data_IF_218719370476
#
_entry.id   IF_218719370476
#
_cell.length_a   1.000
_cell.length_b   1.000
_cell.length_c   1.000
_cell.angle_alpha   90.00
_cell.angle_beta   90.00
_cell.angle_gamma   90.00
#
_symmetry.space_group_name_H-M   'P 1'
#
loop_
_entity.id
_entity.type
_entity.pdbx_description
1 polymer ?
#
# COMPACT_ATOMS: atom_id res chain seq x y z
N UNK A 1 46.71 -58.00 46.53
CA UNK A 1 46.33 -57.22 45.27
C UNK A 1 44.98 -56.17 45.46
N UNK A 2 44.73 -55.30 45.43
CA UNK A 2 44.67 -54.18 45.10
C UNK A 2 44.57 -53.80 43.33
N UNK A 3 43.34 -53.13 42.91
CA UNK A 3 43.05 -51.95 43.45
C UNK A 3 41.72 -51.88 43.18
N UNK A 4 40.29 -51.47 43.81
CA UNK A 4 40.45 -49.95 44.21
C UNK A 4 40.40 -48.47 43.54
N UNK A 5 39.46 -47.72 43.37
CA UNK A 5 39.12 -46.35 42.65
C UNK A 5 40.14 -45.18 43.54
N UNK A 6 39.69 -44.39 42.08
CA UNK A 6 40.00 -42.73 42.46
C UNK A 6 39.48 -41.90 41.03
N UNK A 7 38.99 -40.68 41.51
CA UNK A 7 38.96 -39.16 40.96
C UNK A 7 40.10 -38.75 41.60
N UNK A 8 40.19 -37.29 41.10
CA UNK A 8 40.24 -35.87 41.44
C UNK A 8 39.65 -35.17 40.45
N UNK A 9 39.19 -34.25 40.88
CA UNK A 9 39.15 -32.65 41.99
C UNK A 9 39.48 -31.83 41.80
N UNK A 10 39.28 -29.86 41.47
CA UNK A 10 39.29 -29.15 42.15
C UNK A 10 38.30 -28.53 41.64
N UNK A 11 37.81 -27.73 42.92
CA UNK A 11 37.38 -26.41 43.99
C UNK A 11 37.75 -25.38 43.70
N UNK A 12 37.41 -23.96 43.67
CA UNK A 12 36.03 -23.95 45.03
C UNK A 12 36.12 -22.19 44.99
N UNK A 13 35.02 -21.48 45.94
CA UNK A 13 33.95 -21.52 47.15
C UNK A 13 33.51 -20.29 47.45
N UNK A 14 32.40 -20.06 48.07
CA UNK A 14 32.06 -20.49 49.04
C UNK A 14 30.04 -20.49 48.60
N UNK A 15 29.27 -20.41 49.84
CA UNK A 15 29.01 -19.92 51.19
C UNK A 15 27.97 -18.79 51.32
N UNK A 16 27.04 -18.89 52.33
CA UNK A 16 26.67 -19.73 53.84
C UNK A 16 25.56 -19.64 54.31
N UNK A 17 25.28 -20.79 55.07
CA UNK A 17 23.53 -20.90 55.45
C UNK A 17 22.46 -20.42 55.21
N UNK A 18 21.73 -20.97 55.71
CA UNK A 18 21.55 -22.39 56.90
C UNK A 18 19.50 -22.92 56.38
N UNK A 19 19.49 -23.85 56.88
CA UNK A 19 18.70 -25.00 57.52
C UNK A 19 17.22 -24.24 58.08
N UNK A 20 16.29 -25.12 57.81
CA UNK A 20 15.26 -25.90 57.34
C UNK A 20 13.64 -26.02 57.12
N UNK A 21 13.25 -26.47 56.58
CA UNK A 21 11.65 -27.72 56.92
C UNK A 21 10.34 -26.94 56.14
N UNK A 22 9.73 -27.85 55.56
CA UNK A 22 7.98 -27.52 55.10
C UNK A 22 7.08 -27.78 56.03
N UNK A 23 5.97 -28.38 55.50
CA UNK A 23 5.24 -28.78 54.24
C UNK A 23 4.45 -28.50 53.77
N UNK A 24 3.22 -28.48 52.99
CA UNK A 24 2.26 -28.13 52.47
C UNK A 24 1.20 -27.74 52.81
N UNK A 25 0.26 -26.97 52.76
CA UNK A 25 -1.33 -27.16 52.29
C UNK A 25 -2.14 -25.93 51.19
N UNK A 26 -3.58 -26.30 50.45
CA UNK A 26 -4.22 -25.98 49.83
C UNK A 26 -5.03 -24.86 50.22
N UNK A 27 -5.84 -24.16 49.51
CA UNK A 27 -7.24 -24.04 49.44
C UNK A 27 -7.92 -22.69 49.51
N UNK A 28 -8.21 -21.73 48.71
CA UNK A 28 -9.38 -21.33 47.61
C UNK A 28 -9.85 -20.14 48.23
N UNK A 29 -10.18 -18.89 47.53
CA UNK A 29 -11.17 -18.40 47.29
C UNK A 29 -11.87 -17.70 49.02
N UNK A 30 -12.16 -16.36 48.55
CA UNK A 30 -13.44 -16.03 49.45
C UNK A 30 -13.97 -14.74 48.65
N UNK A 31 -15.08 -13.98 48.33
CA UNK A 31 -15.64 -13.26 47.58
C UNK A 31 -16.33 -12.35 49.79
N UNK A 32 -16.49 -11.07 49.82
CA UNK A 32 -17.37 -10.79 50.36
C UNK A 32 -18.66 -9.28 49.72
N UNK A 33 -19.64 -9.10 49.99
CA UNK A 33 -20.78 -8.19 49.20
C UNK A 33 -20.54 -7.60 50.43
N UNK A 34 -20.70 -5.81 50.37
CA UNK A 34 -22.16 -5.51 50.92
C UNK A 34 -22.56 -4.38 50.31
N UNK A 35 -24.17 -4.07 50.60
CA UNK A 35 -25.01 -3.33 50.25
C UNK A 35 -25.32 -2.82 51.11
N UNK A 36 -26.28 -1.28 50.98
CA UNK A 36 -26.74 -0.42 50.01
C UNK A 36 -27.78 0.32 50.24
N UNK A 37 -28.72 1.08 49.88
CA UNK A 37 -29.75 2.08 49.79
C UNK A 37 -29.36 3.31 50.85
N UNK A 38 -30.34 3.97 50.57
CA UNK A 38 -31.21 4.82 49.49
C UNK A 38 -31.43 6.65 50.02
N UNK A 39 -32.11 6.94 48.76
CA UNK A 39 -32.35 8.55 48.99
C UNK A 39 -32.80 8.96 47.28
N UNK A 40 -33.94 9.97 47.76
CA UNK A 40 -34.52 10.94 46.29
C UNK A 40 -35.06 12.21 46.76
N UNK A 41 -35.22 12.60 46.16
CA UNK A 41 -35.88 13.80 45.07
C UNK A 41 -35.65 13.51 43.51
N UNK A 42 -36.19 13.24 42.81
CA UNK A 42 -37.91 14.13 42.55
C UNK A 42 -37.94 15.18 42.17
N UNK A 43 -37.44 15.38 40.70
CA UNK A 43 -38.57 16.70 39.65
C UNK A 43 -37.38 15.83 38.21
N UNK A 44 -39.09 15.84 37.17
CA UNK A 44 -40.50 16.44 37.00
C UNK A 44 -41.03 17.03 36.11
N UNK A 45 -40.37 16.86 34.65
CA UNK A 45 -41.49 17.30 33.71
C UNK A 45 -41.53 15.91 32.61
N UNK A 46 -43.13 16.27 31.83
CA UNK A 46 -42.59 15.42 30.26
C UNK A 46 -42.45 16.14 29.13
N UNK A 47 -42.50 15.39 27.72
CA UNK A 47 -42.56 14.50 27.34
C UNK A 47 -42.88 14.17 25.86
N UNK A 48 -42.52 12.68 25.53
CA UNK A 48 -42.89 12.34 24.07
C UNK A 48 -41.97 11.88 23.08
N UNK A 49 -42.22 10.76 22.68
CA UNK A 49 -42.39 9.91 22.13
C UNK A 49 -41.52 10.33 20.22
N UNK A 50 -41.39 9.41 19.49
CA UNK A 50 -40.84 7.94 19.28
C UNK A 50 -40.01 7.83 18.39
N UNK A 51 -39.93 6.54 17.87
CA UNK A 51 -39.50 5.23 18.62
C UNK A 51 -38.17 4.28 18.29
N UNK A 52 -37.63 3.55 18.32
CA UNK A 52 -36.98 2.17 18.05
C UNK A 52 -37.31 1.27 17.66
N UNK A 53 -36.46 0.64 16.52
CA UNK A 53 -36.73 -1.04 15.92
C UNK A 53 -35.31 -1.29 15.79
N UNK A 54 -34.67 -2.09 16.44
CA UNK A 54 -34.30 -3.75 16.94
C UNK A 54 -33.90 -4.22 16.17
N UNK A 55 -32.42 -5.00 16.45
CA UNK A 55 -32.04 -6.54 15.98
C UNK A 55 -32.60 -7.30 15.87
N UNK A 56 -32.96 -8.39 14.69
CA UNK A 56 -33.37 -9.78 14.33
C UNK A 56 -32.31 -10.67 14.41
N UNK A 57 -32.36 -11.94 15.59
CA UNK A 57 -31.02 -12.76 15.17
C UNK A 57 -31.77 -13.93 14.21
N UNK A 58 -31.04 -14.56 13.50
CA UNK A 58 -31.28 -15.80 12.52
C UNK A 58 -30.90 -17.37 13.27
N UNK A 59 -32.03 -17.67 13.66
CA UNK A 59 -31.94 -19.44 14.72
C UNK A 59 -31.53 -20.55 13.54
N UNK A 60 -30.33 -21.31 13.49
CA UNK A 60 -30.83 -21.99 12.58
C UNK A 60 -31.89 -23.50 12.72
N UNK A 61 -32.39 -24.23 11.75
CA UNK A 61 -32.96 -24.85 11.80
C UNK A 61 -32.78 -26.22 10.58
N UNK A 62 -32.61 -27.23 10.72
CA UNK A 62 -32.29 -28.24 9.29
C UNK A 62 -33.68 -29.50 9.36
N UNK A 63 -34.16 -29.25 8.30
CA UNK A 63 -34.54 -30.94 7.62
C UNK A 63 -34.60 -31.11 6.46
N UNK A 64 -34.70 -32.24 6.32
CA UNK A 64 -34.37 -32.86 4.64
C UNK A 64 -35.46 -34.30 4.00
N UNK A 65 -35.30 -34.74 3.12
CA UNK A 65 -35.18 -34.49 1.64
C UNK A 65 -36.10 -35.65 0.96
N UNK A 66 -37.43 -35.19 0.32
CA UNK A 66 -37.85 -36.23 -0.66
C UNK A 66 -38.83 -35.12 -1.67
N UNK A 67 -38.71 -35.51 -2.79
CA UNK A 67 -38.51 -36.34 -3.98
C UNK A 67 -38.45 -35.97 -5.69
N UNK A 68 -38.69 -37.14 -6.33
CA UNK A 68 -38.50 -37.08 -7.84
C UNK A 68 -39.72 -36.96 -8.60
N UNK A 69 -39.75 -35.85 -9.33
CA UNK A 69 -40.85 -37.10 -10.86
C UNK A 69 -39.91 -36.13 -11.98
N UNK A 70 -40.48 -36.88 -13.33
CA UNK A 70 -39.90 -36.40 -14.76
C UNK A 70 -41.36 -36.49 -15.41
N UNK A 71 -40.89 -35.59 -16.30
CA UNK A 71 -41.15 -36.03 -17.64
C UNK A 71 -41.49 -35.14 -18.88
N UNK A 72 -40.31 -35.31 -20.25
CA UNK A 72 -40.98 -34.66 -21.48
C UNK A 72 -41.79 -33.47 -22.02
N UNK A 73 -41.44 -33.07 -22.61
CA UNK A 73 -40.73 -32.95 -24.24
C UNK A 73 -40.59 -32.07 -25.26
N UNK A 74 -39.96 -32.34 -26.02
CA UNK A 74 -40.21 -31.75 -27.65
C UNK A 74 -41.03 -31.28 -28.27
N UNK A 75 -40.90 -30.11 -29.19
CA UNK A 75 -40.27 -30.28 -30.88
C UNK A 75 -39.96 -28.98 -31.10
N UNK A 76 -39.43 -29.34 -32.53
CA UNK A 76 -38.68 -27.39 -33.11
C UNK A 76 -39.07 -27.30 -34.36
N UNK A 77 -39.55 -26.22 -34.95
CA UNK A 77 -39.73 -25.73 -36.25
C UNK A 77 -40.92 -24.66 -36.36
N UNK A 78 -41.16 -23.83 -37.24
CA UNK A 78 -40.26 -23.12 -38.34
C UNK A 78 -40.85 -21.71 -38.27
N UNK A 79 -40.56 -21.55 -39.48
CA UNK A 79 -41.07 -19.96 -40.60
C UNK A 79 -42.41 -19.97 -40.28
N UNK A 80 -43.14 -18.55 -41.19
CA UNK A 80 -42.68 -17.69 -41.76
C UNK A 80 -43.83 -16.41 -41.84
N UNK A 81 -43.00 -15.33 -42.17
CA UNK A 81 -44.02 -13.82 -42.84
C UNK A 81 -45.38 -13.08 -41.91
N UNK A 82 -45.39 -11.78 -42.69
CA UNK A 82 -45.82 -11.14 -42.00
C UNK A 82 -47.33 -10.75 -42.34
N UNK A 83 -47.43 -9.68 -40.75
CA UNK A 83 -48.53 -8.80 -41.29
C UNK A 83 -48.21 -7.60 -40.13
N UNK A 84 -48.80 -6.61 -40.56
CA UNK A 84 -48.64 -5.12 -39.47
C UNK A 84 -50.79 -5.27 -39.79
N UNK A 85 -50.94 -4.39 -38.30
CA UNK A 85 -51.83 -3.16 -37.95
C UNK A 85 -51.15 -2.30 -36.67
N UNK A 86 -51.71 -1.54 -37.42
CA UNK A 86 -52.57 -0.33 -35.72
C UNK A 86 -51.38 -0.04 -35.04
N UNK A 87 -51.64 1.55 -34.42
CA UNK A 87 -51.43 2.26 -33.52
C UNK A 87 -52.68 2.90 -33.29
N UNK A 88 -52.55 2.55 -31.35
CA UNK A 88 -53.46 3.42 -30.47
C UNK A 88 -52.77 3.99 -29.38
N UNK A 89 -53.31 4.88 -28.87
CA UNK A 89 -52.68 6.13 -28.29
C UNK A 89 -52.29 5.93 -26.67
N UNK A 90 -51.07 5.99 -26.21
CA UNK A 90 -51.52 5.81 -24.42
C UNK A 90 -51.54 7.41 -23.56
N UNK A 91 -52.44 7.40 -22.98
CA UNK A 91 -52.96 8.21 -22.17
C UNK A 91 -51.38 9.59 -21.08
N UNK A 92 -52.48 10.60 -21.70
CA UNK A 92 -51.65 12.09 -21.53
C UNK A 92 -51.19 12.45 -19.19
N UNK A 93 -49.91 12.40 -19.52
CA UNK A 93 -49.63 12.71 -18.13
C UNK A 93 -48.76 14.12 -17.90
N UNK A 94 -49.48 15.49 -18.82
CA UNK A 94 -49.28 16.46 -18.44
C UNK A 94 -49.09 16.68 -17.47
N UNK A 95 -49.48 17.53 -16.41
CA UNK A 95 -48.95 18.48 -15.66
C UNK A 95 -47.83 18.44 -14.61
N UNK A 96 -47.64 17.12 -13.47
CA UNK A 96 -46.98 16.74 -12.92
C UNK A 96 -45.68 16.38 -13.22
N UNK A 97 -45.50 16.21 -14.79
CA UNK A 97 -43.98 16.57 -14.86
C UNK A 97 -42.97 17.67 -15.54
N UNK A 98 -44.03 18.72 -15.68
CA UNK A 98 -43.74 20.20 -15.77
C UNK A 98 -43.70 20.50 -14.15
N UNK A 99 -44.66 20.36 -12.92
CA UNK A 99 -44.30 20.75 -11.66
C UNK A 99 -42.82 20.15 -11.32
N UNK A 100 -42.64 19.08 -11.73
CA UNK A 100 -41.32 18.25 -11.16
C UNK A 100 -40.22 18.81 -11.68
N UNK A 101 -40.29 19.18 -13.34
CA UNK A 101 -38.72 20.13 -14.15
C UNK A 101 -38.65 21.93 -13.87
N UNK A 102 -39.98 22.06 -12.92
CA UNK A 102 -39.90 23.31 -12.54
C UNK A 102 -38.96 23.46 -10.97
N UNK A 103 -39.35 22.14 -10.41
CA UNK A 103 -38.43 21.98 -9.23
C UNK A 103 -37.72 21.83 -8.52
N UNK A 104 -37.26 20.66 -9.95
CA UNK A 104 -35.84 21.17 -9.94
C UNK A 104 -35.21 21.68 -10.77
N UNK A 105 -35.70 22.84 -11.53
CA UNK A 105 -34.77 23.92 -11.81
C UNK A 105 -34.99 24.77 -10.77
N UNK A 106 -35.62 25.31 -9.98
CA UNK A 106 -35.65 25.53 -8.52
C UNK A 106 -34.41 25.63 -7.81
N UNK A 107 -34.05 24.03 -7.73
CA UNK A 107 -33.65 23.57 -6.84
C UNK A 107 -31.89 23.73 -7.00
N UNK A 108 -31.36 23.43 -8.47
CA UNK A 108 -30.30 23.47 -9.03
C UNK A 108 -30.15 25.03 -8.91
N UNK A 109 -30.88 26.52 -9.16
CA UNK A 109 -30.25 27.47 -8.96
C UNK A 109 -29.78 27.98 -7.10
N UNK A 110 -30.09 26.76 -6.49
CA UNK A 110 -30.22 27.23 -4.69
C UNK A 110 -28.55 27.01 -5.07
N UNK A 111 -27.77 25.94 -5.65
CA UNK A 111 -26.81 25.28 -5.43
C UNK A 111 -25.54 26.08 -6.43
N UNK A 112 -26.03 26.84 -7.34
CA UNK A 112 -24.94 27.72 -8.07
C UNK A 112 -24.25 28.60 -7.46
N UNK A 113 -22.64 27.95 -7.61
CA UNK A 113 -21.68 29.43 -7.07
C UNK A 113 -22.01 30.62 -7.22
N UNK A 114 -21.70 32.15 -7.15
CA UNK A 114 -22.03 33.29 -7.77
C UNK A 114 -21.13 32.85 -9.66
N UNK A 115 -21.73 34.06 -10.05
CA UNK A 115 -21.08 34.05 -11.57
C UNK A 115 -19.50 34.27 -11.92
N UNK A 116 -19.32 35.11 -10.72
CA UNK A 116 -17.60 35.44 -10.36
C UNK A 116 -16.48 34.19 -10.32
N UNK A 117 -17.30 33.32 -9.12
CA UNK A 117 -16.89 32.67 -8.37
C UNK A 117 -16.63 31.33 -9.66
N UNK A 118 -17.43 30.96 -10.48
CA UNK A 118 -17.40 29.97 -11.16
C UNK A 118 -16.40 30.68 -12.47
N UNK A 119 -16.21 31.84 -12.83
CA UNK A 119 -15.24 32.77 -13.65
C UNK A 119 -14.14 32.50 -13.33
N UNK A 120 -13.89 33.02 -11.90
CA UNK A 120 -12.48 32.77 -11.46
C UNK A 120 -11.72 30.85 -11.12
N UNK A 121 -12.73 30.07 -11.16
CA UNK A 121 -12.57 28.81 -11.17
C UNK A 121 -12.07 28.28 -12.44
N UNK A 122 -12.99 29.12 -13.39
CA UNK A 122 -12.84 28.62 -14.80
C UNK A 122 -11.42 28.99 -15.35
N UNK A 123 -10.99 30.12 -14.95
CA UNK A 123 -9.64 31.00 -15.59
C UNK A 123 -8.42 30.34 -14.46
N UNK A 124 -8.75 30.24 -13.33
CA UNK A 124 -7.66 29.26 -12.77
C UNK A 124 -7.59 27.87 -13.03
N UNK A 125 -8.49 27.16 -13.68
CA UNK A 125 -8.18 25.80 -14.76
C UNK A 125 -7.81 25.88 -15.67
N UNK A 126 -7.69 26.97 -16.32
CA UNK A 126 -7.36 27.05 -18.02
C UNK A 126 -5.91 28.00 -17.59
N UNK A 127 -5.80 28.62 -16.27
CA UNK A 127 -3.87 29.13 -16.03
C UNK A 127 -3.31 27.90 -15.71
N UNK A 128 -3.97 26.89 -15.18
CA UNK A 128 -3.20 25.71 -14.44
C UNK A 128 -2.66 24.60 -15.53
N UNK A 129 -4.15 24.93 -16.56
CA UNK A 129 -3.43 23.57 -17.44
C UNK A 129 -2.38 24.03 -19.04
N UNK A 130 -3.18 25.11 -18.92
CA UNK A 130 -1.87 26.50 -19.51
C UNK A 130 -0.53 25.83 -19.38
N UNK A 131 0.04 26.23 -17.92
CA UNK A 131 0.90 25.91 -17.05
C UNK A 131 1.82 24.23 -17.59
N UNK A 132 0.73 23.41 -17.40
CA UNK A 132 0.93 21.82 -17.65
C UNK A 132 1.63 21.84 -19.12
N UNK A 133 1.31 22.56 -20.20
CA UNK A 133 0.95 22.44 -21.28
C UNK A 133 3.16 23.21 -21.59
N UNK A 134 2.58 24.12 -20.86
CA UNK A 134 3.89 25.40 -21.86
C UNK A 134 4.97 24.22 -20.93
N UNK A 135 5.23 23.28 -19.55
CA UNK A 135 5.82 22.82 -19.37
C UNK A 135 6.03 21.03 -20.07
N UNK A 136 5.12 20.66 -21.18
CA UNK A 136 4.98 19.58 -21.92
C UNK A 136 5.57 19.78 -22.91
N UNK A 137 5.86 21.38 -23.66
CA UNK A 137 6.68 21.76 -24.82
C UNK A 137 7.92 21.69 -23.78
N UNK A 138 8.50 22.37 -22.69
CA UNK A 138 10.14 22.39 -22.95
C UNK A 138 10.37 21.28 -22.69
N UNK A 139 9.88 20.46 -21.99
CA UNK A 139 10.15 18.33 -21.90
C UNK A 139 10.74 17.93 -23.16
N UNK A 140 9.81 18.51 -24.28
CA UNK A 140 9.89 18.08 -25.41
C UNK A 140 11.10 18.68 -26.36
N UNK A 141 11.18 20.44 -26.07
CA UNK A 141 12.33 21.03 -26.56
C UNK A 141 13.62 20.54 -25.91
N UNK A 142 14.12 20.35 -24.46
CA UNK A 142 15.65 19.77 -24.07
C UNK A 142 15.54 18.24 -24.32
N UNK A 143 14.63 17.69 -24.84
CA UNK A 143 14.70 16.06 -25.43
C UNK A 143 15.67 16.69 -27.28
N UNK A 144 15.62 17.48 -27.80
CA UNK A 144 16.16 17.56 -29.00
C UNK A 144 17.68 18.43 -29.42
N UNK A 145 18.40 18.75 -28.13
CA UNK A 145 19.30 19.40 -28.10
C UNK A 145 20.16 18.39 -27.70
N UNK A 146 20.12 16.58 -27.02
CA UNK A 146 21.05 16.20 -26.56
C UNK A 146 21.83 14.90 -27.63
N UNK A 147 21.11 15.21 -28.94
CA UNK A 147 21.20 14.39 -30.22
C UNK A 147 22.38 14.98 -30.81
N UNK A 148 23.31 15.34 -30.40
CA UNK A 148 24.46 15.67 -31.44
C UNK A 148 24.81 14.70 -32.09
N UNK A 149 25.64 15.35 -33.67
CA UNK A 149 26.20 14.41 -35.10
C UNK A 149 26.76 13.90 -34.59
N UNK A 150 27.40 12.38 -35.14
CA UNK A 150 28.96 11.83 -35.14
C UNK A 150 29.38 12.18 -35.68
N UNK A 151 30.99 12.80 -35.53
CA UNK A 151 32.36 13.33 -36.13
C UNK A 151 32.93 11.91 -36.42
N UNK A 152 33.76 11.77 -37.76
CA UNK A 152 34.36 11.11 -38.28
C UNK A 152 35.85 11.24 -37.62
N UNK A 153 37.09 10.61 -37.10
CA UNK A 153 38.77 10.68 -37.32
C UNK A 153 38.77 9.75 -37.61
N UNK A 154 40.42 8.77 -37.77
CA UNK A 154 41.34 8.11 -37.33
C UNK A 154 41.67 8.18 -36.67
N UNK A 155 42.85 7.33 -35.88
CA UNK A 155 44.11 7.43 -34.91
C UNK A 155 45.59 7.70 -35.82
N UNK A 156 46.23 7.75 -35.15
CA UNK A 156 47.73 7.31 -35.35
C UNK A 156 48.08 6.36 -34.13
N UNK A 157 49.70 5.88 -33.81
CA UNK A 157 50.01 4.90 -32.86
C UNK A 157 51.41 6.07 -32.57
N UNK A 158 51.84 5.59 -31.08
CA UNK A 158 53.59 6.37 -30.63
C UNK A 158 53.67 6.12 -29.23
N UNK A 159 54.00 5.39 -29.12
CA UNK A 159 55.27 4.78 -27.91
C UNK A 159 55.67 5.75 -26.86
N UNK A 160 56.35 5.37 -25.14
CA UNK A 160 57.31 5.87 -24.25
C UNK A 160 56.60 6.80 -23.88
N UNK A 161 57.58 6.71 -22.51
CA UNK A 161 57.83 5.82 -21.43
C UNK A 161 58.21 6.44 -20.08
N UNK A 162 57.98 5.59 -19.14
CA UNK A 162 58.38 6.54 -17.20
C UNK A 162 58.41 7.64 -17.20
N UNK A 163 57.55 8.23 -16.00
CA UNK A 163 57.52 9.37 -14.70
C UNK A 163 57.14 9.12 -13.69
N UNK A 164 57.74 9.66 -12.53
CA UNK A 164 56.77 9.76 -11.45
C UNK A 164 56.52 11.34 -11.00
N UNK A 165 54.88 11.49 -10.50
CA UNK A 165 54.39 12.06 -9.69
C UNK A 165 53.52 11.64 -8.91
N UNK A 166 52.85 11.37 -7.83
CA UNK A 166 51.27 11.23 -7.23
C UNK A 166 50.97 12.65 -7.32
N UNK A 167 49.66 13.43 -8.31
CA UNK A 167 49.02 14.11 -7.50
C UNK A 167 48.09 13.75 -6.32
N UNK A 168 47.34 14.99 -5.59
CA UNK A 168 46.25 15.03 -5.03
C UNK A 168 45.08 14.65 -5.90
N UNK A 169 44.20 13.65 -5.44
CA UNK A 169 43.13 13.63 -6.38
C UNK A 169 41.42 14.82 -5.69
N UNK A 170 42.04 15.92 -6.17
CA UNK A 170 41.25 17.25 -5.98
C UNK A 170 40.17 16.94 -7.23
N UNK A 171 39.13 16.51 -7.08
CA UNK A 171 37.84 16.40 -8.02
C UNK A 171 37.42 17.75 -8.22
N UNK A 172 37.81 18.66 -9.55
CA UNK A 172 37.27 19.82 -9.83
C UNK A 172 36.01 20.10 -9.46
N UNK A 173 35.93 21.21 -8.34
CA UNK A 173 34.34 21.35 -7.93
C UNK A 173 33.81 21.88 -8.82
N UNK A 174 32.14 21.81 -10.01
CA UNK A 174 31.62 22.43 -10.52
C UNK A 174 31.06 24.24 -10.25
N UNK A 175 31.69 24.79 -11.33
CA UNK A 175 31.28 26.59 -11.11
C UNK A 175 30.16 26.64 -10.46
N UNK A 176 29.98 26.84 -9.49
CA UNK A 176 28.22 27.35 -9.20
C UNK A 176 27.10 28.04 -9.51
N UNK A 177 27.56 28.17 -11.36
CA UNK A 177 26.18 28.94 -11.98
C UNK A 177 25.93 27.26 -12.86
N UNK A 178 26.41 26.62 -12.55
CA UNK A 178 25.40 25.40 -13.24
C UNK A 178 24.72 24.97 -12.21
N UNK A 179 25.04 25.35 -10.91
CA UNK A 179 23.44 24.70 -10.14
C UNK A 179 22.05 25.20 -10.34
N UNK A 180 21.60 24.79 -12.19
CA UNK A 180 20.38 24.68 -12.76
C UNK A 180 19.73 23.36 -11.31
N UNK A 181 18.23 24.00 -10.97
CA UNK A 181 17.35 23.04 -10.22
C UNK A 181 17.72 21.76 -11.14
N UNK A 182 18.13 20.83 -9.96
CA UNK A 182 18.66 19.33 -10.18
C UNK A 182 17.41 19.09 -9.53
N UNK A 183 16.30 18.57 -10.40
CA UNK A 183 15.31 17.85 -10.20
C UNK A 183 15.55 16.48 -8.71
N UNK A 184 14.79 16.95 -7.62
CA UNK A 184 14.68 15.52 -6.37
C UNK A 184 14.14 14.85 -7.16
N UNK A 185 14.10 13.71 -7.32
CA UNK A 185 13.59 12.43 -8.00
C UNK A 185 12.73 12.20 -6.77
N UNK A 186 11.37 11.95 -7.12
CA UNK A 186 10.73 11.66 -6.29
C UNK A 186 9.82 10.56 -6.59
N UNK A 187 10.26 8.76 -5.73
CA UNK A 187 9.17 7.98 -6.24
C UNK A 187 8.40 7.55 -5.02
N UNK A 188 7.11 7.86 -5.62
CA UNK A 188 5.85 6.92 -4.66
C UNK A 188 6.47 5.53 -4.27
N UNK A 189 6.38 4.93 -3.31
CA UNK A 189 6.68 3.70 -3.09
C UNK A 189 5.69 2.65 -2.85
N UNK A 190 4.73 3.48 -2.77
CA UNK A 190 3.30 2.75 -1.90
C UNK A 190 1.57 3.77 -2.59
N UNK A 191 1.32 3.46 -3.41
CA UNK A 191 0.16 3.56 -3.87
C UNK A 191 -0.43 2.39 -4.82
N UNK A 192 -1.69 2.35 -5.09
CA UNK A 192 -2.63 1.35 -5.87
C UNK A 192 -3.07 2.28 -6.61
N UNK A 193 -3.80 1.48 -7.64
CA UNK A 193 -4.89 1.61 -8.83
C UNK A 193 -5.58 0.74 -9.20
N UNK A 194 -7.09 1.21 -9.06
CA UNK A 194 -8.56 0.03 -8.99
C UNK A 194 -9.02 0.53 -9.98
N UNK A 195 -9.37 -0.53 -11.04
CA UNK A 195 -10.46 0.09 -12.26
C UNK A 195 -12.12 0.48 -11.24
N UNK A 196 -12.30 -0.06 -10.32
CA UNK A 196 -13.68 0.10 -9.07
C UNK A 196 -13.31 0.28 -8.34
N UNK A 197 -13.73 1.47 -7.25
CA UNK A 197 -14.17 1.82 -6.21
C UNK A 197 -14.20 0.05 -5.16
N UNK A 198 -13.22 -0.25 -4.57
CA UNK A 198 -13.43 -1.64 -3.69
C UNK A 198 -14.23 -1.70 -2.25
N UNK A 199 -14.43 -0.34 -1.67
CA UNK A 199 -14.95 -0.58 -0.22
C UNK A 199 -16.37 -0.23 -0.09
N UNK A 200 -16.98 0.83 -1.21
CA UNK A 200 -18.28 1.26 -1.56
C UNK A 200 -18.85 1.48 -2.33
N UNK A 201 -20.09 0.62 -3.42
CA UNK A 201 -20.63 1.10 -5.01
C UNK A 201 -21.43 2.29 -5.00
N UNK A 202 -21.30 3.04 -3.89
CA UNK A 202 -22.03 3.92 -3.02
C UNK A 202 -21.47 5.14 -3.48
N UNK A 203 -20.28 5.29 -3.46
CA UNK A 203 -19.50 6.05 -4.19
C UNK A 203 -19.61 7.07 -4.87
N UNK A 204 -19.54 8.38 -5.45
CA UNK A 204 -19.51 8.93 -6.49
C UNK A 204 -18.31 8.87 -7.83
N UNK A 205 -18.32 8.59 -8.58
CA UNK A 205 -17.14 8.36 -9.14
C UNK A 205 -16.43 6.71 -9.58
N UNK A 206 -16.86 5.90 -8.88
CA UNK A 206 -16.30 4.66 -8.63
C UNK A 206 -14.78 4.03 -9.33
N UNK A 207 -15.38 4.42 -10.91
CA UNK A 207 -14.43 3.92 -11.64
C UNK A 207 -13.26 4.66 -12.37
N UNK A 208 -13.11 6.02 -11.97
CA UNK A 208 -12.44 6.85 -11.70
C UNK A 208 -11.44 7.44 -10.55
N UNK A 209 -12.25 7.15 -9.56
CA UNK A 209 -11.52 7.40 -8.33
C UNK A 209 -10.13 7.11 -7.43
N UNK A 210 -10.38 5.58 -7.95
CA UNK A 210 -9.17 5.22 -8.26
C UNK A 210 -8.22 4.71 -8.54
N UNK A 211 -8.57 5.32 -10.27
CA UNK A 211 -7.90 4.62 -11.52
C UNK A 211 -6.39 5.57 -11.51
N UNK A 212 -5.95 4.36 -12.58
CA UNK A 212 -4.36 4.77 -13.40
C UNK A 212 -4.30 6.33 -13.40
N UNK A 213 -5.30 6.51 -14.04
CA UNK A 213 -5.24 7.92 -14.67
C UNK A 213 -5.65 9.22 -13.70
N UNK A 214 -6.64 8.96 -12.66
CA UNK A 214 -6.17 9.76 -11.78
C UNK A 214 -4.98 9.85 -10.82
N UNK A 215 -3.77 7.99 -10.78
CA UNK A 215 -2.80 8.37 -10.56
C UNK A 215 -1.71 9.18 -10.80
N UNK A 216 -1.55 8.77 -12.16
CA UNK A 216 -1.44 9.66 -13.27
C UNK A 216 -1.06 11.47 -13.36
N UNK A 217 -2.51 11.58 -12.66
CA UNK A 217 -2.74 13.12 -12.44
C UNK A 217 -1.92 13.31 -11.21
N UNK A 218 -2.08 12.94 -10.17
CA UNK A 218 -1.70 12.95 -8.78
C UNK A 218 -0.01 12.90 -8.76
N UNK A 219 0.50 11.86 -9.49
CA UNK A 219 2.14 12.41 -9.75
C UNK A 219 2.26 13.79 -10.53
N UNK A 220 1.88 13.86 -11.82
CA UNK A 220 1.70 15.22 -12.05
C UNK A 220 1.76 16.25 -11.71
N UNK A 221 0.60 16.34 -10.68
CA UNK A 221 0.67 17.30 -10.23
C UNK A 221 1.61 17.64 -8.95
N UNK A 222 1.32 16.69 -8.03
CA UNK A 222 2.68 16.93 -6.84
C UNK A 222 4.43 16.60 -7.46
N UNK A 223 4.71 16.33 -8.82
CA UNK A 223 5.73 16.79 -9.18
C UNK A 223 6.24 15.19 -8.70
N UNK A 224 6.20 14.11 -8.86
CA UNK A 224 6.50 12.67 -8.39
C UNK A 224 7.56 12.01 -10.01
N UNK A 225 8.45 11.83 -10.17
CA UNK A 225 8.88 11.21 -11.09
C UNK A 225 7.73 9.57 -11.57
N UNK A 226 7.84 8.90 -10.16
CA UNK A 226 7.90 7.44 -10.68
C UNK A 226 7.14 6.84 -9.43
N UNK A 227 6.10 5.62 -9.30
CA UNK A 227 5.05 5.32 -8.63
C UNK A 227 5.25 3.77 -8.61
N UNK A 228 5.73 3.21 -6.96
CA UNK A 228 5.01 1.38 -7.20
C UNK A 228 3.82 1.03 -6.67
N UNK A 229 3.12 0.49 -8.21
CA UNK A 229 1.88 0.63 -7.77
C UNK A 229 1.40 -0.91 -7.47
N UNK A 230 1.31 -0.80 -6.00
CA UNK A 230 1.22 -2.03 -5.17
C UNK A 230 -0.23 -2.50 -5.18
N UNK A 231 -0.56 -3.97 -6.26
CA UNK A 231 -1.64 -4.39 -6.69
C UNK A 231 -2.42 -4.52 -5.20
N UNK A 232 -3.90 -4.70 -4.99
CA UNK A 232 -4.74 -5.56 -4.36
C UNK A 232 -5.70 -5.73 -4.77
N UNK A 233 -6.33 -7.25 -5.18
CA UNK A 233 -7.48 -8.06 -6.05
C UNK A 233 -8.32 -7.86 -4.80
N UNK A 234 -8.87 -6.77 -4.75
CA UNK A 234 -9.91 -6.82 -3.28
C UNK A 234 -11.13 -5.96 -3.57
N UNK A 235 -12.12 -6.08 -2.63
CA UNK A 235 -13.24 -5.23 -2.90
C UNK A 235 -14.62 -6.42 -3.14
N UNK A 236 -14.31 -7.81 -3.43
CA UNK A 236 -15.19 -8.80 -2.89
C UNK A 236 -16.56 -8.59 -2.00
N UNK A 237 -15.87 -8.07 -0.76
CA UNK A 237 -16.71 -8.50 0.52
C UNK A 237 -17.60 -6.99 0.93
N UNK A 238 -17.56 -6.01 -0.27
CA UNK A 238 -17.88 -4.92 -0.41
C UNK A 238 -19.22 -4.60 -1.24
N UNK A 239 -19.52 -6.10 -2.21
CA UNK A 239 -20.42 -6.23 -3.17
C UNK A 239 -20.30 -6.03 -4.33
N UNK A 240 -21.35 -6.49 -5.17
CA UNK A 240 -21.33 -6.69 -6.70
C UNK A 240 -20.61 -4.58 -7.17
N UNK A 241 -19.91 -5.00 -7.89
CA UNK A 241 -19.23 -3.60 -8.78
C UNK A 241 -17.78 -3.33 -8.28
N UNK A 242 -17.21 -3.82 -7.11
CA UNK A 242 -16.70 -3.11 -5.83
C UNK A 242 -15.39 -4.45 -6.53
N UNK A 243 -15.55 -5.53 -7.17
CA UNK A 243 -14.51 -6.10 -7.07
C UNK A 243 -13.18 -6.05 -8.72
N UNK A 244 -12.21 -6.07 -7.92
CA UNK A 244 -11.31 -5.95 -8.85
C UNK A 244 -9.85 -7.31 -8.70
N UNK A 245 -10.73 -8.60 -9.24
CA UNK A 245 -9.58 -9.62 -9.49
C UNK A 245 -8.71 -9.51 -10.47
N UNK A 246 -8.96 -8.48 -11.53
CA UNK A 246 -7.82 -7.95 -12.76
C UNK A 246 -7.24 -7.04 -12.69
N UNK A 247 -6.85 -7.30 -11.23
CA UNK A 247 -6.20 -5.73 -10.70
C UNK A 247 -4.57 -5.94 -10.84
N UNK A 248 -3.70 -7.18 -11.09
CA UNK A 248 -2.53 -7.32 -11.59
C UNK A 248 -2.66 -6.82 -13.12
N UNK A 249 -3.63 -7.50 -13.62
CA UNK A 249 -3.30 -7.26 -15.25
C UNK A 249 -3.58 -5.65 -15.72
N UNK A 250 -4.90 -5.28 -14.57
CA UNK A 250 -4.92 -3.97 -15.07
C UNK A 250 -3.48 -2.42 -14.87
N UNK A 251 -3.10 -3.11 -13.65
CA UNK A 251 -2.19 -2.38 -13.33
C UNK A 251 -0.66 -2.72 -14.37
N UNK A 252 -0.21 -4.00 -14.26
CA UNK A 252 0.78 -4.52 -15.53
C UNK A 252 0.10 -3.89 -16.52
N UNK A 253 -0.72 -4.03 -17.38
CA UNK A 253 -1.26 -3.50 -18.83
C UNK A 253 -0.81 -1.70 -18.68
N UNK A 254 -0.86 -1.01 -17.58
CA UNK A 254 -0.24 0.93 -17.19
C UNK A 254 0.53 0.79 -17.04
N UNK A 255 1.51 -0.18 -16.51
CA UNK A 255 3.41 -0.26 -16.85
C UNK A 255 3.41 -0.72 -18.02
N UNK A 256 3.18 -1.41 -18.98
CA UNK A 256 3.10 -1.68 -20.13
C UNK A 256 3.03 -0.07 -21.07
N UNK A 257 1.78 0.43 -20.79
CA UNK A 257 1.71 1.86 -21.48
C UNK A 257 2.47 3.39 -21.24
N UNK A 258 3.04 3.10 -19.47
CA UNK A 258 3.52 3.67 -18.84
C UNK A 258 5.21 3.55 -17.89
N UNK A 259 5.99 2.87 -18.87
CA UNK A 259 7.12 2.06 -18.17
C UNK A 259 7.86 2.82 -17.47
N UNK A 260 8.63 4.26 -17.88
CA UNK A 260 8.99 5.52 -17.17
C UNK A 260 8.08 5.95 -16.20
N UNK A 261 7.29 5.94 -15.82
CA UNK A 261 6.36 5.82 -14.69
C UNK A 261 5.79 4.90 -13.74
N UNK A 262 5.48 4.18 -14.10
CA UNK A 262 4.86 3.17 -13.31
C UNK A 262 5.52 1.74 -13.05
N UNK A 263 6.25 1.21 -11.87
CA UNK A 263 6.30 -0.28 -11.57
C UNK A 263 5.45 -1.33 -11.04
N UNK A 264 4.76 -2.32 -11.67
CA UNK A 264 4.04 -3.50 -10.55
C UNK A 264 4.67 -3.87 -10.19
N UNK A 265 3.67 -3.75 -8.55
CA UNK A 265 4.39 -4.29 -7.56
C UNK A 265 2.87 -5.34 -7.08
N UNK A 266 3.01 -7.14 -8.13
CA UNK A 266 1.59 -7.56 -7.87
C UNK A 266 1.31 -8.21 -6.81
N UNK A 267 0.38 -8.37 -6.81
CA UNK A 267 -0.27 -9.37 -5.42
C UNK A 267 -0.69 -10.45 -5.84
N UNK A 268 0.19 -11.43 -5.22
CA UNK A 268 0.50 -13.34 -5.49
C UNK A 268 -0.41 -14.02 -4.54
N UNK A 269 -0.05 -13.35 -3.30
CA UNK A 269 -0.72 -14.21 -1.85
C UNK A 269 -1.21 -13.08 -1.07
N UNK A 270 -2.55 -13.26 -0.72
CA UNK A 270 -2.89 -12.51 -0.32
C UNK A 270 -4.36 -12.53 0.87
N UNK A 271 -4.92 -12.29 1.60
CA UNK A 271 -5.79 -12.81 2.92
C UNK A 271 -7.46 -12.55 1.96
N UNK A 272 -7.28 -11.61 1.04
CA UNK A 272 -9.16 -11.40 0.09
C UNK A 272 -8.87 -12.08 -0.73
N UNK A 273 -8.45 -13.61 -0.97
CA UNK A 273 -8.04 -14.61 -1.72
C UNK A 273 -8.34 -15.83 -1.24
N UNK A 274 -8.64 -16.86 -2.25
CA UNK A 274 -8.95 -18.45 -1.57
C UNK A 274 -7.46 -18.89 -1.89
N UNK A 275 -6.40 -18.58 -2.59
CA UNK A 275 -5.30 -18.78 -2.55
C UNK A 275 -4.84 -18.47 -1.52
N UNK A 276 -4.75 -17.79 -0.86
CA UNK A 276 -4.07 -17.15 0.37
C UNK A 276 -3.79 -18.62 1.29
N UNK A 277 -2.36 -18.60 1.33
CA UNK A 277 -1.45 -19.49 2.98
C UNK A 277 -1.88 -20.79 1.84
N UNK A 278 -2.41 -21.31 0.65
CA UNK A 278 -2.47 -22.41 -0.16
C UNK A 278 -1.07 -22.86 -0.59
N UNK A 279 -1.00 -24.27 -0.50
CA UNK A 279 0.17 -24.67 -1.45
C UNK A 279 0.65 -24.64 -2.75
N UNK A 280 1.59 -24.47 -2.93
CA UNK A 280 2.38 -24.12 -4.68
C UNK A 280 2.44 -22.59 -4.55
N UNK A 281 2.41 -21.61 -3.53
CA UNK A 281 2.60 -20.50 -3.05
C UNK A 281 4.02 -19.78 -4.32
N UNK A 282 4.98 -20.61 -3.98
CA UNK A 282 6.21 -20.08 -4.77
C UNK A 282 5.85 -20.41 -6.47
N UNK A 283 5.45 -21.40 -6.79
CA UNK A 283 5.21 -21.32 -8.24
C UNK A 283 4.27 -20.10 -8.96
N UNK A 284 3.06 -19.74 -7.87
CA UNK A 284 2.05 -18.70 -8.28
C UNK A 284 3.22 -17.72 -8.25
N UNK A 285 4.32 -17.23 -7.52
CA UNK A 285 5.07 -16.51 -7.84
C UNK A 285 5.88 -16.05 -9.06
N UNK A 286 6.57 -17.35 -9.49
CA UNK A 286 7.09 -17.53 -10.23
C UNK A 286 6.36 -17.25 -11.73
N UNK A 287 5.24 -17.67 -11.60
CA UNK A 287 4.12 -17.77 -13.14
C UNK A 287 3.77 -15.93 -13.15
N UNK A 288 3.39 -15.18 -11.76
CA UNK A 288 3.20 -14.21 -11.75
C UNK A 288 4.70 -12.92 -11.91
N UNK A 289 6.05 -13.31 -11.76
CA UNK A 289 7.41 -12.90 -12.05
C UNK A 289 6.99 -12.75 -13.40
N UNK A 290 7.48 -14.19 -13.99
CA UNK A 290 7.69 -14.12 -15.49
C UNK A 290 6.50 -13.06 -16.70
N UNK A 291 5.22 -13.58 -16.34
CA UNK A 291 4.02 -13.00 -16.96
C UNK A 291 3.76 -10.98 -16.64
N UNK A 292 4.10 -10.33 -15.78
CA UNK A 292 4.40 -9.42 -15.34
C UNK A 292 5.98 -8.46 -15.83
N UNK A 293 7.01 -9.47 -15.88
CA UNK A 293 8.12 -8.84 -15.68
C UNK A 293 8.65 -8.35 -14.52
N UNK A 294 7.91 -8.52 -13.41
CA UNK A 294 8.40 -8.11 -12.14
C UNK A 294 9.68 -8.09 -11.23
N UNK A 295 9.83 -6.80 -10.70
CA UNK A 295 10.51 -6.06 -9.96
C UNK A 295 10.38 -6.91 -8.33
N UNK A 296 8.86 -6.53 -8.00
CA UNK A 296 8.91 -7.02 -6.71
C UNK A 296 7.34 -7.59 -7.16
N UNK A 297 6.83 -8.49 -5.72
CA UNK A 297 5.90 -8.73 -5.81
C UNK A 297 5.20 -8.04 -3.96
N UNK A 298 3.91 -8.49 -3.99
CA UNK A 298 3.18 -8.28 -2.97
C UNK A 298 2.69 -8.90 -2.51
N UNK A 299 2.76 -8.76 -0.68
CA UNK A 299 1.00 -9.90 0.21
C UNK A 299 0.66 -9.65 1.62
N UNK A 300 -0.31 -9.90 1.72
CA UNK A 300 -1.27 -9.22 2.44
C UNK A 300 -1.51 -10.23 3.74
N UNK A 301 -1.07 -10.55 5.20
CA UNK A 301 -1.63 -11.29 5.50
C UNK A 301 -2.42 -10.68 6.85
N UNK A 302 -3.35 -11.88 7.51
CA UNK A 302 -4.09 -11.51 8.16
C UNK A 302 -4.05 -10.72 9.85
N UNK A 303 -3.85 -10.12 10.46
CA UNK A 303 -4.08 -9.14 11.56
C UNK A 303 -3.16 -10.67 12.57
N UNK A 304 -3.40 -11.74 12.76
CA UNK A 304 -2.50 -12.38 13.42
C UNK A 304 -1.53 -13.36 12.49
N UNK A 305 -0.25 -13.89 13.16
CA UNK A 305 0.46 -14.64 12.61
C UNK A 305 -0.15 -15.94 12.75
N UNK A 306 -0.36 -16.89 11.93
CA UNK A 306 -0.88 -18.32 11.78
C UNK A 306 0.44 -18.83 11.21
N UNK A 307 1.51 -18.62 11.63
CA UNK A 307 3.02 -19.33 11.32
C UNK A 307 2.99 -19.94 9.57
N UNK A 308 2.56 -19.17 9.07
CA UNK A 308 3.07 -19.49 7.67
C UNK A 308 4.61 -19.04 7.09
N UNK A 309 4.59 -18.65 7.11
CA UNK A 309 6.11 -17.69 7.14
C UNK A 309 7.33 -18.56 7.27
N UNK A 310 6.81 -19.79 8.55
CA UNK A 310 8.06 -21.17 8.52
C UNK A 310 7.62 -22.20 8.71
N UNK A 311 6.36 -22.53 7.37
CA UNK A 311 5.97 -23.70 6.63
C UNK A 311 7.01 -24.41 5.13
N UNK A 312 6.64 -25.31 4.97
CA UNK A 312 7.34 -25.82 3.40
C UNK A 312 6.66 -24.48 2.37
N UNK A 313 5.57 -23.70 2.26
CA UNK A 313 5.41 -23.48 1.47
C UNK A 313 5.56 -21.46 1.55
N UNK A 314 5.81 -21.62 2.70
CA UNK A 314 6.35 -19.83 3.02
C UNK A 314 7.95 -20.20 2.67
N UNK A 315 8.44 -20.97 3.33
CA UNK A 315 10.11 -20.82 3.21
C UNK A 315 10.21 -21.10 1.24
N UNK A 316 9.41 -21.72 0.83
CA UNK A 316 9.92 -22.18 -0.57
C UNK A 316 9.40 -20.65 -1.88
N UNK A 317 8.41 -20.11 -1.23
CA UNK A 317 8.22 -18.94 -1.16
C UNK A 317 8.96 -17.73 -1.67
N UNK A 318 9.39 -17.58 -0.10
CA UNK A 318 10.44 -16.62 0.17
C UNK A 318 12.06 -16.63 -0.81
N UNK A 319 12.33 -18.30 -0.58
CA UNK A 319 13.45 -18.66 -1.70
C UNK A 319 13.13 -18.71 -3.07
N UNK A 320 11.94 -19.05 -3.61
CA UNK A 320 11.76 -18.79 -5.28
C UNK A 320 12.05 -16.83 -5.31
N UNK A 321 11.06 -16.12 -3.98
CA UNK A 321 11.75 -14.46 -4.24
C UNK A 321 13.00 -13.93 -4.08
N UNK A 322 13.86 -14.76 -3.45
CA UNK A 322 15.34 -14.50 -3.67
C UNK A 322 15.81 -14.81 -4.86
N UNK A 323 15.45 -16.07 -5.00
CA UNK A 323 15.96 -16.83 -6.53
C UNK A 323 16.01 -16.11 -8.11
N UNK A 324 14.47 -15.31 -8.05
CA UNK A 324 13.74 -14.61 -8.75
C UNK A 324 14.78 -13.00 -8.73
N UNK A 325 15.16 -12.58 -7.69
CA UNK A 325 15.91 -11.11 -8.08
C UNK A 325 14.62 -9.76 -6.95
N UNK A 326 13.49 -10.69 -7.13
CA UNK A 326 12.65 -9.77 -6.30
C UNK A 326 12.79 -8.34 -5.20
N UNK A 327 11.95 -7.68 -4.74
CA UNK A 327 11.30 -6.96 -3.66
C UNK A 327 9.97 -7.43 -2.98
N UNK A 328 10.34 -8.22 -2.05
CA UNK A 328 9.28 -8.51 -0.88
C UNK A 328 8.78 -7.41 -0.29
N UNK A 329 7.43 -6.98 -0.96
CA UNK A 329 6.64 -5.76 -0.19
C UNK A 329 5.71 -6.60 0.45
N UNK A 330 6.03 -6.21 1.75
CA UNK A 330 4.87 -7.11 3.01
C UNK A 330 3.96 -6.51 3.49
N UNK A 331 2.67 -6.34 3.42
CA UNK A 331 1.79 -5.39 4.82
C UNK A 331 1.72 -6.69 5.96
N UNK A 332 2.26 -6.33 6.53
CA UNK A 332 2.27 -7.10 7.93
C UNK A 332 2.40 -6.22 9.07
N UNK A 333 1.15 -6.37 10.04
CA UNK A 333 0.89 -5.88 10.95
C UNK A 333 2.28 -6.39 12.12
N UNK A 334 2.35 -5.91 13.71
CA UNK A 334 3.38 -6.39 14.34
C UNK A 334 3.18 -7.72 14.93
N UNK A 335 2.40 -8.49 14.78
CA UNK A 335 2.49 -9.63 15.13
C UNK A 335 3.26 -10.61 14.61
N UNK A 336 3.15 -10.14 13.27
CA UNK A 336 4.33 -10.74 12.30
C UNK A 336 6.03 -10.87 12.41
N UNK A 337 6.47 -9.53 12.62
CA UNK A 337 7.37 -8.88 13.02
C UNK A 337 8.80 -9.70 13.47
N UNK A 338 8.42 -11.35 13.88
CA UNK A 338 9.46 -12.46 14.25
C UNK A 338 9.38 -12.96 13.22
N UNK A 339 8.88 -13.48 12.14
CA UNK A 339 8.74 -14.10 10.78
C UNK A 339 9.01 -12.99 10.32
N UNK A 340 9.12 -12.23 9.54
CA UNK A 340 9.99 -11.26 9.13
C UNK A 340 11.66 -11.25 9.26
N UNK A 341 11.45 -11.11 10.30
CA UNK A 341 13.52 -11.39 11.20
C UNK A 341 13.67 -12.84 10.66
N UNK A 342 13.10 -13.75 10.67
CA UNK A 342 13.32 -14.79 10.36
C UNK A 342 14.13 -15.24 8.74
N UNK A 343 12.79 -14.51 7.79
CA UNK A 343 12.74 -14.72 6.75
C UNK A 343 14.01 -13.43 6.28
N UNK A 344 14.13 -12.53 6.71
CA UNK A 344 15.32 -11.48 6.76
C UNK A 344 16.65 -12.26 6.91
N UNK A 345 16.93 -12.67 7.37
CA UNK A 345 17.93 -13.74 8.20
C UNK A 345 18.29 -14.59 7.33
N UNK A 346 17.19 -15.41 7.01
CA UNK A 346 17.64 -16.55 5.71
C UNK A 346 17.71 -16.11 4.13
N UNK A 347 16.90 -15.04 4.14
CA UNK A 347 17.66 -14.52 2.75
C UNK A 347 17.94 -13.13 2.57
N UNK A 348 19.15 -12.69 3.16
CA UNK A 348 19.53 -11.60 3.21
C UNK A 348 19.95 -10.74 1.82
N UNK A 349 20.02 -11.14 0.84
CA UNK A 349 19.54 -11.12 -0.70
C UNK A 349 17.96 -10.03 -1.38
N UNK A 350 17.66 -10.33 -0.45
CA UNK A 350 16.08 -10.50 -0.45
C UNK A 350 15.66 -8.54 -0.10
N UNK A 351 15.19 -7.82 -0.77
CA UNK A 351 14.86 -6.84 0.26
C UNK A 351 13.22 -6.80 0.43
N UNK A 352 12.95 -6.79 1.95
CA UNK A 352 11.47 -6.79 2.00
C UNK A 352 11.43 -4.96 2.42
N UNK A 353 10.37 -4.85 1.90
CA UNK A 353 9.88 -3.06 1.98
C UNK A 353 8.06 -3.26 2.92
N UNK A 354 8.60 -3.13 4.01
CA UNK A 354 7.39 -3.29 4.76
C UNK A 354 5.96 -2.13 4.91
N UNK A 355 4.67 -2.35 4.76
CA UNK A 355 4.14 -1.19 4.61
C UNK A 355 3.44 -0.23 5.76
N UNK A 356 2.92 1.15 5.50
CA UNK A 356 2.54 1.51 6.42
C UNK A 356 3.25 1.66 7.69
N UNK A 357 4.55 1.94 8.01
CA UNK A 357 5.21 1.92 9.12
C UNK A 357 5.05 0.63 10.20
N UNK A 358 4.69 -0.51 9.95
CA UNK A 358 4.49 -1.61 10.05
C UNK A 358 3.01 -1.82 10.75
N UNK A 359 2.10 -0.99 10.59
CA UNK A 359 0.67 -0.75 11.74
C UNK A 359 1.26 -0.14 13.25
N UNK A 360 1.89 0.04 13.38
CA UNK A 360 2.70 0.55 14.74
C UNK A 360 2.07 1.96 14.97
N UNK A 361 1.38 2.26 16.27
CA UNK A 361 0.52 3.18 16.72
C UNK A 361 1.44 4.06 17.71
N UNK A 362 0.95 4.86 18.00
CA UNK A 362 2.11 5.86 19.08
C UNK A 362 1.70 5.27 20.23
N UNK A 363 2.19 5.07 21.02
CA UNK A 363 2.24 4.38 22.89
C UNK A 363 2.05 2.97 22.69
N UNK A 364 2.11 2.08 21.19
CA UNK A 364 2.27 0.61 21.39
C UNK A 364 4.00 0.37 21.28
N UNK A 365 3.89 0.04 22.49
CA UNK A 365 5.80 0.16 23.11
C UNK A 365 6.27 -1.11 22.44
N UNK A 366 5.35 -2.15 22.57
CA UNK A 366 5.80 -3.73 22.08
C UNK A 366 6.02 -3.64 20.57
N UNK A 367 4.98 -2.97 20.07
CA UNK A 367 4.68 -2.70 18.37
C UNK A 367 6.18 -2.12 18.12
N UNK A 368 6.44 -0.94 18.46
CA UNK A 368 7.18 -0.19 18.32
C UNK A 368 8.49 -1.01 18.75
N UNK A 369 8.78 -1.83 19.56
CA UNK A 369 10.36 -2.77 20.07
C UNK A 369 10.34 -3.64 19.18
N UNK A 370 9.31 -4.43 18.32
CA UNK A 370 9.38 -5.47 17.39
C UNK A 370 9.83 -5.26 15.87
N UNK A 371 9.16 -3.46 15.64
CA UNK A 371 9.38 -2.79 14.25
C UNK A 371 11.28 -2.34 15.12
N UNK A 372 11.63 -1.74 15.66
CA UNK A 372 13.18 -1.63 15.71
C UNK A 372 13.68 -2.35 15.68
N UNK A 373 13.56 -3.38 16.24
CA UNK A 373 14.38 -5.19 15.92
C UNK A 373 14.82 -5.32 14.82
N UNK A 374 13.42 -4.62 13.53
CA UNK A 374 13.55 -5.13 12.13
C UNK A 374 14.64 -4.37 11.53
N UNK A 375 15.21 -3.17 12.44
CA UNK A 375 16.41 -2.27 12.03
C UNK A 375 17.58 -3.42 11.75
N UNK A 376 17.86 -4.42 12.74
CA UNK A 376 19.03 -5.61 12.86
C UNK A 376 19.45 -5.59 11.28
N UNK A 377 18.43 -6.62 10.19
CA UNK A 377 19.06 -7.22 9.44
C UNK A 377 18.85 -6.14 8.24
N UNK A 378 19.65 -6.23 7.60
CA UNK A 378 20.26 -4.64 6.46
C UNK A 378 19.32 -4.18 5.39
N UNK A 379 18.56 -5.73 4.66
CA UNK A 379 18.00 -5.80 3.66
C UNK A 379 16.37 -5.32 4.53
N UNK A 380 15.56 -5.68 5.66
CA UNK A 380 14.11 -4.86 5.88
C UNK A 380 14.41 -3.22 5.45
N UNK A 381 13.52 -2.64 4.86
CA UNK A 381 13.15 -1.30 4.70
C UNK A 381 11.43 -1.27 5.26
N UNK A 382 10.90 0.10 5.50
CA UNK A 382 9.81 0.47 5.87
C UNK A 382 9.24 1.88 5.16
N UNK A 383 7.79 1.09 4.57
CA UNK A 383 7.40 2.44 3.75
C UNK A 383 6.60 3.61 4.45
N UNK A 384 7.26 4.57 4.44
CA UNK A 384 6.56 6.10 5.28
C UNK A 384 5.36 6.44 4.08
N UNK A 385 4.57 6.01 4.75
CA UNK A 385 2.95 6.25 4.66
C UNK A 385 2.14 5.57 5.31
N UNK A 386 0.49 5.92 5.02
CA UNK A 386 -0.20 5.36 5.95
C UNK A 386 -0.77 5.91 7.39
N UNK A 387 -0.36 6.89 7.57
CA UNK A 387 0.16 7.88 8.90
C UNK A 387 -2.01 7.84 9.28
N UNK A 388 -2.28 8.13 8.72
CA UNK A 388 -3.86 8.19 9.30
C UNK A 388 -4.57 6.56 9.95
N UNK A 389 -3.98 5.69 9.47
CA UNK A 389 -4.05 4.15 10.00
C UNK A 389 -3.18 4.37 11.48
N UNK A 390 -2.34 5.16 12.04
CA UNK A 390 -2.07 5.12 13.34
C UNK A 390 -2.12 6.49 14.29
N UNK A 391 -3.34 6.99 13.83
CA UNK A 391 -3.60 7.83 14.64
C UNK A 391 -5.31 8.57 14.81
N UNK A 392 -5.10 8.95 15.43
CA UNK A 392 -7.43 9.95 15.72
C UNK A 392 -6.91 11.06 16.32
N UNK A 393 -8.03 11.88 15.76
CA UNK A 393 -9.06 11.42 14.14
C UNK A 393 -7.65 11.04 12.82
N UNK A 394 -8.11 10.34 12.47
CA UNK A 394 -7.61 9.72 11.06
C UNK A 394 -7.00 11.20 9.85
N UNK A 395 -7.81 12.14 9.87
CA UNK A 395 -7.27 13.57 9.39
C UNK A 395 -6.57 14.54 9.94
N UNK A 396 -6.09 13.80 10.81
CA UNK A 396 -5.49 14.88 11.71
C UNK A 396 -4.53 15.23 11.32
N UNK A 397 -3.77 15.91 10.08
CA UNK A 397 -2.58 16.72 9.28
C UNK A 397 -1.93 17.41 10.14
N UNK A 398 -0.73 17.75 10.49
CA UNK A 398 0.29 16.47 10.32
C UNK A 398 0.51 15.17 10.52
N UNK A 399 -0.32 14.65 11.36
CA UNK A 399 -0.18 13.71 12.09
C UNK A 399 1.25 13.63 12.93
N UNK A 400 1.17 14.60 13.92
CA UNK A 400 2.31 15.05 14.96
C UNK A 400 2.42 13.62 15.96
N UNK A 401 1.66 13.02 16.47
CA UNK A 401 1.96 11.96 17.00
C UNK A 401 2.60 10.85 16.44
N UNK A 402 2.18 10.44 15.33
CA UNK A 402 2.74 9.45 14.42
C UNK A 402 4.35 9.85 13.88
N UNK A 403 4.08 11.25 13.16
CA UNK A 403 5.73 11.75 13.27
C UNK A 403 6.38 11.43 14.09
N UNK A 404 6.50 12.01 15.37
CA UNK A 404 7.43 12.24 16.41
C UNK A 404 7.32 11.08 16.92
N UNK A 405 6.45 10.35 17.20
CA UNK A 405 6.61 8.66 17.81
C UNK A 405 6.87 7.74 17.54
N UNK A 406 6.66 7.71 16.23
CA UNK A 406 6.62 6.63 15.34
C UNK A 406 7.38 6.63 14.59
N UNK A 407 7.29 7.72 13.59
CA UNK A 407 8.51 7.82 12.31
C UNK A 407 9.88 8.11 12.19
N UNK A 408 10.08 9.21 13.66
CA UNK A 408 10.87 9.48 14.17
C UNK A 408 11.92 8.18 15.10
N UNK A 409 11.53 7.48 15.71
CA UNK A 409 12.74 6.21 16.19
C UNK A 409 12.92 5.90 15.19
N UNK A 410 11.72 5.08 14.38
CA UNK A 410 12.07 4.38 12.65
C UNK A 410 13.21 5.01 12.15
N UNK A 411 12.90 6.34 12.04
CA UNK A 411 13.97 7.20 11.12
C UNK A 411 15.25 7.02 11.74
N UNK A 412 15.49 7.33 13.40
CA UNK A 412 16.49 7.16 14.42
C UNK A 412 17.21 5.59 13.87
N UNK A 413 16.35 4.31 13.87
CA UNK A 413 17.31 3.22 13.71
C UNK A 413 17.15 2.56 12.49
N UNK A 414 16.54 3.20 11.45
CA UNK A 414 16.58 2.09 9.96
C UNK A 414 17.27 3.17 9.36
N UNK A 415 17.62 4.74 9.26
CA UNK A 415 18.43 5.38 8.45
C UNK A 415 17.40 5.88 7.39
N UNK A 416 18.00 6.92 6.41
CA UNK A 416 17.62 7.38 5.10
C UNK A 416 17.15 6.57 4.36
N UNK A 417 18.20 5.57 3.96
CA UNK A 417 18.51 4.19 3.10
C UNK A 417 17.42 3.95 3.32
N UNK A 418 16.87 3.33 4.37
CA UNK A 418 16.55 2.11 4.51
C UNK A 418 14.32 2.96 4.54
N UNK A 419 14.46 4.08 4.41
CA UNK A 419 12.87 4.42 4.20
C UNK A 419 12.57 5.20 2.69
N UNK A 420 11.31 4.61 2.65
CA UNK A 420 10.81 4.82 1.49
C UNK A 420 9.36 5.54 1.29
N UNK A 421 9.24 6.96 1.26
CA UNK A 421 8.04 7.46 0.97
C UNK A 421 6.77 6.75 0.17
N UNK A 422 6.01 6.73 0.59
CA UNK A 422 4.12 6.24 -0.39
C UNK A 422 3.23 7.00 -0.27
N UNK A 423 2.76 7.24 -1.01
CA UNK A 423 1.06 8.15 -0.69
C UNK A 423 -0.13 7.59 -0.09
N UNK A 424 -0.20 6.35 -0.33
CA UNK A 424 -1.04 5.35 -0.12
C UNK A 424 -2.88 5.96 -1.05
N UNK A 425 -2.09 6.11 -2.00
CA UNK A 425 -3.54 6.84 -2.59
C UNK A 425 -4.28 5.56 -3.30
N UNK A 426 -4.81 5.17 -4.06
CA UNK A 426 -6.29 5.93 -3.24
C UNK A 426 -6.81 5.65 -1.94
N UNK A 427 -6.38 4.99 -1.10
CA UNK A 427 -7.08 3.98 0.25
C UNK A 427 -7.09 5.30 1.02
N UNK A 428 -5.84 6.37 0.88
CA UNK A 428 -5.88 7.54 1.84
C UNK A 428 -6.89 8.75 1.48
N UNK A 429 -7.42 8.47 0.62
CA UNK A 429 -8.20 9.93 0.18
C UNK A 429 -9.33 9.84 0.67
N UNK A 430 -10.24 9.46 1.34
CA UNK A 430 -10.94 9.89 2.89
C UNK A 430 -10.49 10.44 3.72
N UNK A 431 -8.96 10.09 4.51
CA UNK A 431 -8.40 10.79 5.47
C UNK A 431 -7.14 12.13 4.63
N UNK A 432 -6.69 11.97 4.13
CA UNK A 432 -5.60 12.95 3.89
C UNK A 432 -5.61 12.86 1.71
N UNK A 433 -4.77 13.95 1.39
CA UNK A 433 -4.94 14.32 -0.32
C UNK A 433 -3.49 13.83 -0.40
N UNK A 434 -3.19 13.91 -2.19
CA UNK A 434 -2.00 13.10 -2.40
C UNK A 434 -1.11 13.88 -1.93
N UNK A 435 -1.00 15.44 -2.49
CA UNK A 435 -0.34 16.69 -2.10
C UNK A 435 0.30 16.54 0.09
N UNK A 436 -0.90 16.36 0.69
CA UNK A 436 -0.89 16.01 2.29
C UNK A 436 0.01 14.99 2.33
N UNK A 437 0.02 14.10 1.71
CA UNK A 437 0.79 12.47 2.20
C UNK A 437 2.32 12.82 1.86
N UNK A 438 2.35 13.97 0.66
CA UNK A 438 4.09 14.14 0.64
C UNK A 438 4.73 15.26 1.54
N UNK A 439 3.52 16.30 1.55
CA UNK A 439 4.09 17.68 2.68
C UNK A 439 4.22 16.83 3.93
N UNK A 440 3.76 15.45 4.73
CA UNK A 440 3.95 15.12 5.94
C UNK A 440 5.97 15.02 6.11
N UNK A 441 6.45 14.07 4.59
CA UNK A 441 7.71 14.22 4.55
C UNK A 441 8.69 15.12 4.07
N UNK A 442 7.91 15.93 3.20
CA UNK A 442 8.93 17.29 2.56
C UNK A 442 8.94 18.09 3.37
N UNK A 443 7.77 18.56 4.58
CA UNK A 443 7.76 19.95 5.16
C UNK A 443 7.49 19.84 6.38
N UNK A 444 7.07 18.21 7.07
CA UNK A 444 6.43 18.12 8.39
C UNK A 444 7.65 17.48 9.10
N UNK A 445 9.27 16.64 8.05
CA UNK A 445 10.26 15.57 8.77
C UNK A 445 11.37 16.88 9.10
N UNK A 446 11.61 18.00 10.05
CA UNK A 446 12.53 18.53 10.17
C UNK A 446 14.06 18.03 10.93
N UNK A 447 13.89 16.97 11.36
CA UNK A 447 15.21 16.15 12.01
C UNK A 447 16.09 15.41 10.58
N UNK A 448 15.32 15.53 8.97
CA UNK A 448 16.10 14.61 7.95
C UNK A 448 16.49 16.13 7.61
N UNK A 449 17.81 16.30 7.43
CA UNK A 449 18.40 17.19 6.34
C UNK A 449 17.93 17.02 4.94
N UNK A 450 18.33 17.79 4.13
CA UNK A 450 17.90 17.99 2.72
C UNK A 450 18.10 16.71 2.19
N UNK A 451 19.34 16.25 2.15
CA UNK A 451 19.58 14.68 1.32
C UNK A 451 19.39 13.63 2.06
N UNK A 452 19.45 13.47 3.19
CA UNK A 452 18.34 12.54 3.80
C UNK A 452 16.78 12.11 2.97
N UNK A 453 16.04 13.80 3.03
CA UNK A 453 14.94 13.68 2.89
C UNK A 453 14.85 13.43 0.71
N UNK A 454 15.82 13.69 0.28
CA UNK A 454 16.14 13.29 -1.25
C UNK A 454 16.41 11.63 -0.82
N UNK A 455 16.65 10.90 -0.04
CA UNK A 455 16.83 9.44 -0.29
C UNK A 455 15.34 8.89 0.11
N UNK A 456 14.46 9.53 1.47
CA UNK A 456 13.41 9.07 1.82
C UNK A 456 12.40 9.38 0.33
N UNK A 457 12.42 10.63 -0.29
CA UNK A 457 11.67 10.81 -0.85
C UNK A 457 11.20 10.09 -2.63
N UNK A 458 12.60 9.35 -2.81
CA UNK A 458 13.02 8.55 -3.94
C UNK A 458 13.94 7.84 -4.24
N UNK A 459 14.95 8.36 -3.43
CA UNK A 459 16.68 7.73 -4.09
C UNK A 459 16.64 6.46 -3.05
N UNK A 460 16.36 6.07 -2.09
CA UNK A 460 16.25 4.81 -1.36
C UNK A 460 15.62 3.85 -1.99
N UNK A 461 14.46 4.07 -2.85
CA UNK A 461 13.65 2.86 -3.46
C UNK A 461 14.23 2.99 -5.12
N UNK A 462 14.49 4.09 -5.32
CA UNK A 462 15.33 4.05 -6.83
C UNK A 462 16.71 3.47 -6.77
N UNK A 463 17.38 3.24 -6.21
CA UNK A 463 18.45 2.26 -5.98
C UNK A 463 17.82 1.31 -5.91
N UNK A 464 16.86 0.58 -4.50
CA UNK A 464 16.40 -0.54 -4.52
C UNK A 464 15.94 -1.41 -5.82
N UNK A 465 15.09 -0.71 -6.67
CA UNK A 465 14.69 -1.22 -8.16
C UNK A 465 15.78 -1.32 -9.17
N UNK A 466 16.61 -0.44 -8.96
CA UNK A 466 17.66 -0.10 -10.00
C UNK A 466 18.77 -1.39 -9.82
N UNK A 467 18.72 -2.25 -8.76
CA UNK A 467 19.62 -3.61 -8.01
C UNK A 467 19.08 -4.89 -8.64
N UNK A 468 17.63 -4.37 -9.11
CA UNK A 468 16.58 -6.06 -9.37
C UNK A 468 16.55 -5.86 -11.10
N UNK A 469 16.62 -7.42 -11.42
CA UNK A 469 16.46 -7.72 -12.92
C UNK A 469 14.66 -7.52 -13.17
N UNK A 470 14.41 -6.84 -13.61
CA UNK A 470 12.94 -6.78 -14.45
C UNK A 470 13.06 -8.31 -15.09
N UNK A 471 12.17 -9.37 -15.53
CA UNK A 471 12.53 -10.55 -16.35
C UNK A 471 12.35 -9.97 -17.37
N UNK A 472 13.54 -9.74 -18.06
CA UNK A 472 13.61 -9.21 -19.85
C UNK A 472 13.32 -8.13 -20.20
N UNK A 473 14.36 -7.15 -20.14
CA UNK A 473 13.90 -5.73 -21.53
C UNK A 473 13.95 -6.62 -22.75
N UNK A 474 12.73 -7.39 -23.45
CA UNK A 474 12.99 -7.85 -24.52
C UNK A 474 12.41 -6.69 -25.59
N UNK A 475 13.06 -6.20 -26.45
CA UNK A 475 12.76 -5.38 -27.75
C UNK A 475 11.67 -5.42 -28.51
N UNK A 476 10.41 -4.91 -28.26
CA UNK A 476 8.84 -5.63 -28.89
C UNK A 476 9.14 -5.32 -29.97
N UNK A 477 9.60 -6.30 -30.95
CA UNK A 477 9.15 -6.21 -32.41
C UNK A 477 7.78 -6.42 -32.56
N UNK A 478 7.42 -5.31 -33.47
CA UNK A 478 6.07 -5.10 -34.44
C UNK A 478 5.90 -6.51 -35.10
N UNK A 479 4.77 -6.71 -34.92
CA UNK A 479 3.81 -7.23 -35.65
C UNK A 479 2.04 -7.43 -35.29
#
# INVERSE_FOLDING_TARGET
MLRRRRSPLHRASSGAAGARAGPDLDLRLRRRHHAGLAGRPRHGLRGGRHHHGQRARLTAGRLAPAGRNRDRGLVAGAEDDARRPGHAPGPQRGPERRRLRQLLRRRARRHQLPGDVQARLRRRRAQHHRAVLARRLERGAARRVVLGRPGRRRPPRGHHARGRRRLPDVEPALPDRLRGVVRRLIIDSHCHAWRRWPYDAAVPDPDHRGSVDALLYELDAGGVERAAVVCARIGHEAGPGCANDDNNDYVAAAAGRHPDRLVTVADVDSFWRPEHHTPGAADRLREAAERYALAAFTHYVTERDDGWFGTNDGLEFFAAAAELDLVASLAVPPAWFDAVGAVAAAHPTLPILLHHLGHVRPGDDDAMAGLLALAGPPNVLVKVCGFHYLTAPPWGFPFEAARERVLRPVADAFGPHRLAWGSDFPAARTHVTYTQSLAVVRDHTPWWTDAERDLVLGGTLDRVLRTRRPLRSLPWSHR
#
